data_IF_353275585219
#
_entry.id   IF_353275585219
#
_cell.length_a   1.000
_cell.length_b   1.000
_cell.length_c   1.000
_cell.angle_alpha   90.00
_cell.angle_beta   90.00
_cell.angle_gamma   90.00
#
_symmetry.space_group_name_H-M   'P 1'
#
loop_
_entity.id
_entity.type
_entity.pdbx_description
1 polymer ?
#
# COMPACT_ATOMS: atom_id res chain seq x y z
N UNK A 1 -12.76 -1.18 5.29
CA UNK A 1 -13.43 0.14 6.47
C UNK A 1 -14.89 0.55 5.47
N UNK A 2 -15.74 0.84 5.84
CA UNK A 2 -16.50 1.56 4.92
C UNK A 2 -17.10 3.20 5.33
N UNK A 3 -16.37 4.32 5.21
CA UNK A 3 -16.98 5.46 5.94
C UNK A 3 -18.19 5.97 5.55
N UNK A 4 -18.71 5.69 4.08
CA UNK A 4 -20.58 5.87 4.08
C UNK A 4 -20.62 7.47 3.63
N UNK A 5 -19.80 7.91 2.86
CA UNK A 5 -19.58 9.65 4.01
C UNK A 5 -20.60 9.87 2.59
N UNK A 6 -20.05 9.62 0.99
CA UNK A 6 -20.50 10.12 -0.05
C UNK A 6 -20.28 8.89 -0.97
N UNK A 7 -20.87 8.56 -2.23
CA UNK A 7 -21.14 7.55 -3.00
C UNK A 7 -19.70 7.56 -3.92
N UNK A 8 -19.02 8.67 -4.49
CA UNK A 8 -17.82 8.88 -4.99
C UNK A 8 -16.37 9.62 -4.42
N UNK A 9 -16.71 10.64 -3.27
CA UNK A 9 -15.85 11.48 -2.61
C UNK A 9 -14.23 10.73 -1.95
N UNK A 10 -13.44 10.41 -1.89
CA UNK A 10 -12.59 10.06 -0.79
C UNK A 10 -12.72 10.70 0.40
N UNK A 11 -12.88 10.21 1.47
CA UNK A 11 -12.25 10.34 2.72
C UNK A 11 -10.98 10.13 3.27
N UNK A 12 -10.46 11.04 3.76
CA UNK A 12 -9.51 11.47 4.10
C UNK A 12 -8.79 10.42 5.54
N UNK A 13 -9.79 10.62 6.22
CA UNK A 13 -10.17 9.96 7.71
C UNK A 13 -10.66 8.88 7.23
N UNK A 14 -11.22 8.73 6.49
CA UNK A 14 -11.51 6.55 6.41
C UNK A 14 -10.55 6.15 5.85
N UNK A 15 -9.49 6.67 5.29
CA UNK A 15 -8.69 5.90 4.90
C UNK A 15 -7.29 5.95 5.30
N UNK A 16 -7.27 6.95 6.45
CA UNK A 16 -6.16 6.92 7.40
C UNK A 16 -6.92 5.99 8.50
N UNK A 17 -8.09 5.86 8.94
CA UNK A 17 -8.68 4.70 9.89
C UNK A 17 -8.38 3.06 9.24
N UNK A 18 -8.71 3.41 7.91
CA UNK A 18 -8.20 1.96 7.05
C UNK A 18 -7.02 1.66 7.59
N UNK A 19 -6.01 2.58 7.30
CA UNK A 19 -4.61 2.21 7.38
C UNK A 19 -4.27 1.62 8.79
N UNK A 20 -4.84 2.71 10.07
CA UNK A 20 -4.76 2.27 11.30
C UNK A 20 -5.52 0.70 11.69
N UNK A 21 -6.73 0.46 11.00
CA UNK A 21 -6.94 -0.82 11.49
C UNK A 21 -5.88 -2.21 11.24
N UNK A 22 -5.56 -1.70 9.82
CA UNK A 22 -4.74 -2.64 9.52
C UNK A 22 -3.37 -3.10 9.99
N UNK A 23 -3.05 -1.76 10.19
CA UNK A 23 -1.40 -1.63 11.25
C UNK A 23 -1.82 -2.46 12.80
N UNK A 24 -3.24 -2.06 13.19
CA UNK A 24 -3.76 -3.04 14.36
C UNK A 24 -3.47 -3.88 14.49
N UNK A 25 -4.61 -4.42 13.11
CA UNK A 25 -4.92 -6.00 13.10
C UNK A 25 -3.48 -6.73 12.80
N UNK A 26 -2.56 -6.39 12.36
CA UNK A 26 -0.93 -6.53 11.92
C UNK A 26 -0.31 -6.91 13.52
N UNK A 27 -0.42 -5.74 14.45
CA UNK A 27 0.38 -5.74 15.36
C UNK A 27 1.91 -4.74 14.94
N UNK A 28 1.70 -4.42 14.08
CA UNK A 28 2.88 -3.61 13.64
C UNK A 28 2.75 -1.95 13.80
N UNK A 29 3.89 -1.43 14.17
CA UNK A 29 3.85 -0.04 14.65
C UNK A 29 4.23 0.49 13.32
N UNK A 30 3.47 2.07 13.27
CA UNK A 30 3.67 2.76 12.07
C UNK A 30 5.37 3.24 11.78
N UNK A 31 6.09 3.21 12.82
CA UNK A 31 7.49 3.84 12.59
C UNK A 31 8.01 2.30 11.78
N UNK A 32 7.46 1.00 11.48
CA UNK A 32 8.42 0.07 11.28
C UNK A 32 7.70 -0.35 9.53
N UNK A 33 6.68 0.65 8.96
CA UNK A 33 6.39 0.52 7.51
C UNK A 33 7.83 1.20 6.85
N UNK A 34 8.45 0.70 6.23
CA UNK A 34 9.21 0.88 5.02
C UNK A 34 9.03 1.39 3.07
N UNK A 35 7.75 0.98 3.12
CA UNK A 35 7.17 1.54 1.77
C UNK A 35 5.67 1.45 1.81
N UNK A 36 5.38 2.54 0.96
CA UNK A 36 3.86 2.27 0.48
C UNK A 36 3.19 1.88 -0.92
N UNK A 37 2.67 0.99 -1.06
CA UNK A 37 1.93 1.23 -2.49
C UNK A 37 0.88 1.70 -2.35
N UNK A 38 0.60 2.97 -2.62
CA UNK A 38 -0.99 3.96 -2.80
C UNK A 38 -1.94 3.18 -3.39
N UNK A 39 -2.96 3.86 -3.64
CA UNK A 39 -4.05 3.49 -4.44
C UNK A 39 -3.95 4.24 -5.69
N UNK A 40 -3.73 5.41 -5.48
CA UNK A 40 -2.92 6.44 -6.28
C UNK A 40 -3.54 6.39 -7.98
N UNK A 41 -4.73 6.96 -8.21
CA UNK A 41 -5.57 6.99 -8.92
C UNK A 41 -4.96 7.38 -10.38
N UNK A 42 -4.25 8.80 -9.86
CA UNK A 42 -4.13 10.26 -10.86
C UNK A 42 -5.25 11.02 -10.62
N UNK A 43 -5.97 10.87 -9.89
CA UNK A 43 -7.38 11.96 -10.07
C UNK A 43 -6.60 12.58 -8.90
N UNK A 44 -7.31 14.13 -8.89
CA UNK A 44 -6.55 14.94 -7.80
C UNK A 44 -7.16 15.06 -6.60
N UNK A 45 -8.48 15.04 -6.70
CA UNK A 45 -9.33 14.71 -5.37
C UNK A 45 -8.42 13.10 -4.22
N UNK A 46 -8.53 12.46 -5.22
CA UNK A 46 -8.12 11.22 -4.67
C UNK A 46 -6.64 11.38 -4.07
N UNK A 47 -5.92 11.53 -4.93
CA UNK A 47 -4.55 11.48 -4.13
C UNK A 47 -3.96 12.37 -3.54
N UNK A 48 -4.35 13.56 -3.55
CA UNK A 48 -4.63 14.37 -2.27
C UNK A 48 -5.33 13.76 -0.33
N UNK A 49 -6.41 13.44 -1.23
CA UNK A 49 -7.03 12.72 -0.03
C UNK A 49 -6.07 11.64 0.68
N UNK A 50 -5.32 10.88 -0.29
CA UNK A 50 -4.44 9.78 -0.06
C UNK A 50 -3.45 10.15 0.75
N UNK A 51 -2.42 11.05 0.57
CA UNK A 51 -1.57 11.95 1.37
C UNK A 51 -1.77 12.50 2.03
N UNK A 52 -2.81 13.11 2.13
CA UNK A 52 -3.79 13.53 3.63
C UNK A 52 -3.85 12.70 4.80
N UNK A 53 -4.24 11.27 3.94
CA UNK A 53 -4.43 10.03 4.97
C UNK A 53 -3.22 9.62 5.44
N UNK A 54 -1.96 9.28 4.77
CA UNK A 54 -0.76 8.84 4.63
C UNK A 54 0.03 9.78 6.28
N UNK A 55 0.02 11.21 5.64
CA UNK A 55 0.24 11.87 6.65
C UNK A 55 -0.37 11.96 8.43
N UNK A 56 -1.61 11.94 8.06
CA UNK A 56 -2.36 11.64 9.60
C UNK A 56 -1.61 10.13 9.93
N UNK A 57 -1.43 9.14 9.79
CA UNK A 57 -1.20 7.83 10.12
C UNK A 57 0.07 8.14 10.77
N UNK A 58 1.40 8.46 9.98
CA UNK A 58 2.82 8.37 9.89
C UNK A 58 3.38 9.66 10.18
N UNK A 59 2.56 11.06 10.45
CA UNK A 59 3.08 12.18 10.95
C UNK A 59 4.33 12.46 10.00
N UNK A 60 5.96 12.93 10.85
CA UNK A 60 6.67 13.43 10.00
C UNK A 60 7.27 12.53 9.17
N UNK A 61 7.25 11.43 9.64
CA UNK A 61 7.75 10.11 9.36
C UNK A 61 7.10 9.87 7.58
N UNK A 62 6.34 10.28 7.83
CA UNK A 62 4.90 10.30 6.07
C UNK A 62 6.01 10.86 4.60
N UNK A 63 6.90 12.14 4.88
CA UNK A 63 7.59 12.33 4.03
C UNK A 63 8.92 11.47 3.69
N UNK A 64 9.33 10.71 4.53
CA UNK A 64 10.33 9.71 4.58
C UNK A 64 10.35 8.53 4.26
N UNK A 65 8.86 7.94 3.43
CA UNK A 65 8.11 6.52 3.39
C UNK A 65 8.03 6.52 1.66
N UNK A 66 9.24 6.12 1.29
CA UNK A 66 8.89 6.04 -0.36
C UNK A 66 7.28 5.37 -0.95
N UNK A 67 6.79 5.93 -1.93
CA UNK A 67 5.58 6.29 -2.03
C UNK A 67 5.36 5.78 -3.80
N UNK A 68 4.69 4.65 -4.11
CA UNK A 68 4.28 3.77 -5.28
C UNK A 68 3.16 4.24 -5.38
N UNK A 69 2.53 4.41 -6.91
CA UNK A 69 1.12 3.78 -7.34
C UNK A 69 1.57 3.20 -8.80
N UNK A 70 1.37 2.11 -8.59
CA UNK A 70 1.48 1.11 -9.54
C UNK A 70 0.66 0.54 -11.06
N UNK A 71 -0.94 1.84 -10.51
CA UNK A 71 -1.99 1.87 -11.54
C UNK A 71 -0.84 2.29 -12.47
N UNK A 72 0.06 3.64 -13.06
CA UNK A 72 0.71 4.26 -13.68
C UNK A 72 1.14 3.47 -14.88
N UNK A 73 1.63 2.32 -14.56
CA UNK A 73 1.63 1.01 -15.34
C UNK A 73 1.36 0.32 -16.24
N UNK A 74 0.33 -0.43 -15.31
CA UNK A 74 -0.92 -1.08 -15.95
C UNK A 74 -2.22 -0.82 -15.82
N UNK A 75 -2.23 0.36 -15.71
CA UNK A 75 -4.01 0.81 -15.64
C UNK A 75 -5.11 0.91 -14.78
N UNK A 76 -6.07 1.14 -13.98
CA UNK A 76 -6.85 0.84 -13.08
C UNK A 76 -7.78 -0.64 -13.47
N UNK A 77 -6.99 -1.66 -12.98
CA UNK A 77 -7.87 -2.83 -13.43
C UNK A 77 -9.07 -3.25 -12.39
N UNK A 78 -9.61 -1.79 -11.78
CA UNK A 78 -10.74 -1.96 -11.16
C UNK A 78 -11.19 -3.11 -10.31
N UNK A 79 -11.51 -4.36 -10.26
CA UNK A 79 -11.77 -5.41 -9.29
C UNK A 79 -10.54 -6.56 -9.55
N UNK A 80 -9.44 -6.92 -10.31
CA UNK A 80 -8.13 -7.20 -10.24
C UNK A 80 -7.36 -6.26 -9.62
N UNK A 81 -7.24 -5.29 -9.57
CA UNK A 81 -6.40 -3.90 -8.91
C UNK A 81 -5.48 -4.64 -7.68
N UNK A 82 -6.81 -4.92 -6.55
CA UNK A 82 -6.26 -5.24 -5.19
C UNK A 82 -5.21 -6.64 -5.33
N UNK A 83 -5.31 -7.13 -5.96
CA UNK A 83 -4.62 -8.68 -6.43
C UNK A 83 -3.13 -8.47 -6.64
N UNK A 84 -3.04 -7.85 -8.54
CA UNK A 84 -2.57 -7.20 -9.17
C UNK A 84 -1.21 -6.22 -7.93
N UNK A 85 -2.18 -5.37 -7.29
CA UNK A 85 -1.18 -4.64 -6.11
C UNK A 85 -0.23 -5.19 -5.41
N UNK A 86 -1.23 -6.29 -4.50
CA UNK A 86 -0.70 -6.95 -3.51
C UNK A 86 0.27 -8.18 -4.29
N UNK A 87 0.45 -8.61 -5.30
CA UNK A 87 1.45 -9.60 -5.71
C UNK A 87 2.54 -8.84 -6.46
N UNK A 88 2.46 -7.37 -6.73
CA UNK A 88 3.71 -6.45 -7.10
C UNK A 88 4.36 -5.75 -5.85
N UNK A 89 3.33 -5.45 -5.17
CA UNK A 89 4.09 -5.05 -3.51
C UNK A 89 4.96 -6.07 -2.90
N UNK A 90 3.97 -7.60 -3.10
CA UNK A 90 5.13 -9.03 -2.59
C UNK A 90 6.35 -8.98 -3.56
N UNK A 91 6.52 -8.50 -4.94
CA UNK A 91 8.02 -8.66 -5.56
C UNK A 91 8.60 -7.42 -5.09
N UNK A 92 8.27 -6.60 -4.83
CA UNK A 92 8.72 -5.18 -4.33
C UNK A 92 9.95 -5.40 -3.04
N UNK A 93 9.05 -5.98 -2.16
CA UNK A 93 9.70 -6.47 -0.96
C UNK A 93 10.46 -7.71 -1.33
N UNK A 94 10.50 -8.77 -2.12
CA UNK A 94 11.13 -9.48 -2.22
C UNK A 94 12.67 -8.82 -2.77
N UNK A 95 12.59 -7.97 -4.22
CA UNK A 95 13.51 -7.60 -4.61
C UNK A 95 14.16 -6.43 -3.71
N UNK A 96 13.51 -5.75 -2.83
CA UNK A 96 14.32 -4.57 -2.24
C UNK A 96 14.34 -3.04 -3.22
N UNK A 97 12.87 -3.18 -3.65
CA UNK A 97 12.54 -2.15 -4.50
C UNK A 97 11.77 -1.21 -4.26
N UNK A 98 11.26 0.00 -4.15
CA UNK A 98 10.16 0.81 -4.40
C UNK A 98 9.84 1.49 -6.01
N UNK A 99 8.78 0.49 -6.95
CA UNK A 99 8.39 1.17 -7.34
C UNK A 99 8.33 1.72 -8.14
N UNK A 100 8.30 2.15 -9.62
CA UNK A 100 7.59 3.48 -10.35
C UNK A 100 6.72 3.94 -10.39
N UNK A 101 6.17 5.30 -10.19
CA UNK A 101 4.93 6.18 -10.49
C UNK A 101 5.28 6.44 -11.86
N UNK A 102 5.02 5.72 -12.83
CA UNK A 102 4.91 6.13 -14.21
C UNK A 102 4.66 7.84 -14.49
N UNK A 103 4.94 8.23 -15.49
CA UNK A 103 4.37 9.89 -15.67
C UNK A 103 4.31 10.70 -15.20
N UNK A 104 5.27 10.44 -13.89
CA UNK A 104 5.03 11.52 -12.58
C UNK A 104 6.22 12.54 -13.10
N UNK A 105 5.94 13.49 -13.68
CA UNK A 105 7.05 14.43 -14.26
C UNK A 105 6.84 16.09 -13.07
N UNK A 106 5.63 16.14 -12.58
CA UNK A 106 5.38 17.29 -11.97
C UNK A 106 4.49 16.76 -10.84
N UNK A 107 4.92 16.90 -9.72
CA UNK A 107 4.15 16.27 -8.67
C UNK A 107 2.50 17.40 -8.06
N UNK A 108 1.63 17.02 -8.26
CA UNK A 108 0.86 18.09 -7.17
C UNK A 108 1.17 18.27 -6.08
N UNK A 109 1.13 19.52 -5.93
CA UNK A 109 1.85 20.73 -4.50
C UNK A 109 0.95 19.77 -3.52
N UNK A 110 -0.80 19.43 -3.84
CA UNK A 110 -1.22 18.46 -2.75
C UNK A 110 -0.22 17.09 -2.05
N UNK A 111 0.05 16.16 -2.94
CA UNK A 111 1.18 15.23 -3.31
C UNK A 111 2.77 15.28 -2.82
N UNK A 112 2.86 15.91 -1.78
CA UNK A 112 4.28 16.47 -1.05
C UNK A 112 4.70 15.42 -0.53
N UNK A 113 4.48 13.92 -0.51
CA UNK A 113 5.24 12.81 -0.21
C UNK A 113 6.63 12.31 -0.94
N UNK A 114 7.34 11.33 -0.47
CA UNK A 114 8.29 10.51 -1.41
C UNK A 114 8.20 9.72 -2.41
N UNK A 115 7.15 10.42 -3.56
CA UNK A 115 6.79 9.32 -4.91
C UNK A 115 7.87 8.78 -5.30
N UNK A 116 8.26 7.78 -5.62
CA UNK A 116 9.57 7.06 -6.62
C UNK A 116 8.67 7.75 -8.29
N UNK A 117 9.32 8.46 -8.32
CA UNK A 117 9.04 9.10 -10.25
C UNK A 117 9.77 8.54 -11.01
N UNK A 118 8.98 7.80 -12.34
CA UNK A 118 9.39 7.02 -13.91
C UNK A 118 10.50 6.30 -13.49
N UNK A 119 11.41 5.82 -12.61
CA UNK A 119 12.31 5.14 -11.92
C UNK A 119 12.22 4.10 -10.92
N UNK A 120 12.46 2.70 -10.85
CA UNK A 120 12.32 2.13 -9.81
C UNK A 120 13.54 2.58 -8.80
N UNK A 121 13.30 2.62 -7.31
CA UNK A 121 14.17 2.70 -6.64
C UNK A 121 14.95 1.22 -5.71
N UNK A 122 16.25 1.15 -6.61
CA UNK A 122 16.59 -0.48 -6.06
C UNK A 122 17.27 -0.49 -4.68
N UNK A 123 17.62 -1.47 -4.25
CA UNK A 123 18.70 -1.40 -2.75
C UNK A 123 18.32 -1.32 -1.84
N UNK A 124 16.82 -1.26 -1.43
CA UNK A 124 16.07 -0.36 -0.09
C UNK A 124 15.97 -1.81 0.70
N UNK A 125 16.41 -2.07 1.98
CA UNK A 125 16.13 -2.61 2.92
C UNK A 125 14.40 -3.02 2.89
N UNK A 126 13.80 -3.32 2.32
CA UNK A 126 12.14 -3.38 2.63
C UNK A 126 12.02 -4.00 3.48
N UNK A 127 11.26 -4.26 4.67
CA UNK A 127 10.47 -5.30 5.26
C UNK A 127 8.94 -5.53 5.57
N UNK A 128 9.19 -4.35 5.54
CA UNK A 128 6.82 -4.04 5.63
C UNK A 128 6.55 -2.71 4.92
N UNK A 129 5.72 -3.53 4.28
CA UNK A 129 5.00 -2.03 3.53
C UNK A 129 3.36 -2.17 3.52
N UNK A 130 3.18 -1.13 3.04
CA UNK A 130 1.50 -1.22 2.62
C UNK A 130 0.96 -1.27 1.22
N UNK A 131 -0.13 -1.96 1.21
CA UNK A 131 -0.66 -1.69 -0.36
C UNK A 131 -2.42 -0.99 -0.13
N UNK A 132 -2.69 -0.12 -0.25
CA UNK A 132 -3.73 0.83 -0.24
C UNK A 132 -4.83 0.30 -1.45
N UNK A 133 -6.24 -0.07 -1.36
CA UNK A 133 -6.73 -0.01 -2.08
C UNK A 133 -8.19 0.52 -1.87
N UNK A 134 -8.74 1.64 -1.92
CA UNK A 134 -10.01 2.73 -1.75
C UNK A 134 -10.75 2.60 -2.82
N UNK A 135 -11.79 2.13 -3.04
CA UNK A 135 -12.97 1.66 -4.02
C UNK A 135 -13.79 2.62 -3.62
N UNK A 136 -15.14 3.48 -4.42
CA UNK A 136 -15.73 4.33 -4.65
C UNK A 136 -16.98 3.59 -3.03
N UNK A 137 -17.63 4.20 -2.89
CA UNK A 137 -18.39 4.41 -2.20
C UNK A 137 -17.72 4.00 -0.29
N UNK A 138 -16.94 4.75 -0.78
CA UNK A 138 -16.32 4.49 0.98
C UNK A 138 -15.75 3.01 1.45
N UNK A 139 -15.37 2.01 0.27
CA UNK A 139 -14.61 0.72 0.66
C UNK A 139 -13.22 0.68 0.73
N UNK A 140 -12.58 1.24 2.03
CA UNK A 140 -11.29 1.40 1.84
C UNK A 140 -10.67 0.01 2.64
N UNK A 141 -9.72 -0.90 1.93
CA UNK A 141 -8.90 -2.07 2.01
C UNK A 141 -7.47 -1.48 2.45
N UNK A 142 -7.04 -1.99 3.38
CA UNK A 142 -5.26 -2.14 3.45
C UNK A 142 -4.81 -2.97 4.04
N UNK A 143 -4.04 -3.36 3.17
CA UNK A 143 -2.79 -5.00 3.45
C UNK A 143 -1.20 -4.44 3.85
N UNK A 144 -1.07 -5.19 4.88
CA UNK A 144 0.03 -4.70 5.97
C UNK A 144 0.79 -6.14 5.33
N UNK A 145 2.26 -5.86 4.17
CA UNK A 145 2.86 -7.13 4.09
C UNK A 145 4.31 -7.15 4.56
N UNK A 146 4.74 -8.15 5.05
CA UNK A 146 6.06 -8.80 5.51
C UNK A 146 7.02 -9.47 5.34
N UNK A 147 7.86 -9.34 5.08
CA UNK A 147 8.93 -10.56 4.77
C UNK A 147 9.08 -10.97 6.14
N UNK A 148 9.04 -12.59 5.88
CA UNK A 148 9.41 -13.22 6.85
C UNK A 148 10.76 -13.79 6.30
N UNK A 149 11.70 -14.04 7.12
CA UNK A 149 12.79 -15.35 6.87
C UNK A 149 11.96 -16.32 6.99
N UNK A 150 12.05 -17.50 6.34
CA UNK A 150 11.65 -18.36 6.26
C UNK A 150 12.73 -19.09 7.43
N UNK A 151 12.50 -19.55 8.60
CA UNK A 151 13.02 -20.77 9.74
C UNK A 151 12.56 -21.98 8.66
N UNK A 152 13.77 -22.66 8.32
CA UNK A 152 13.36 -23.99 7.63
C UNK A 152 11.85 -24.71 8.46
N UNK A 153 10.99 -24.18 7.86
CA UNK A 153 9.55 -25.38 8.29
C UNK A 153 9.89 -26.69 7.90
N UNK A 154 10.00 -27.86 8.57
CA UNK A 154 10.55 -29.11 8.19
C UNK A 154 9.32 -29.36 7.49
N UNK A 155 9.25 -30.11 6.12
CA UNK A 155 8.18 -30.02 5.49
C UNK A 155 6.85 -31.11 5.86
N UNK A 156 6.92 -31.50 7.07
CA UNK A 156 5.92 -32.46 7.72
C UNK A 156 4.96 -31.22 8.01
N UNK A 157 5.23 -29.78 8.75
CA UNK A 157 4.37 -29.04 8.66
C UNK A 157 3.55 -28.39 7.10
N UNK A 158 4.09 -28.35 5.91
CA UNK A 158 3.28 -28.36 5.09
C UNK A 158 2.18 -29.19 4.56
N UNK A 159 2.30 -30.76 5.10
CA UNK A 159 1.40 -31.76 4.84
C UNK A 159 0.25 -31.57 5.52
N UNK A 160 0.39 -30.97 6.85
CA UNK A 160 -0.42 -31.23 7.99
C UNK A 160 -1.92 -29.67 7.65
N UNK A 161 -1.06 -28.86 6.92
CA UNK A 161 -2.39 -27.64 6.08
C UNK A 161 -2.94 -27.66 5.17
N UNK A 162 -2.40 -28.97 4.38
CA UNK A 162 -3.10 -29.71 3.24
C UNK A 162 -4.37 -30.44 3.96
N UNK A 163 -4.24 -31.29 4.81
CA UNK A 163 -5.29 -32.59 5.52
C UNK A 163 -6.39 -31.72 6.42
N UNK A 164 -6.29 -30.22 6.34
CA UNK A 164 -7.33 -29.99 7.17
C UNK A 164 -8.16 -29.10 6.67
N UNK A 165 -7.95 -28.95 5.47
CA UNK A 165 -8.81 -28.25 4.40
C UNK A 165 -9.77 -29.37 2.91
N UNK A 166 -10.16 -30.48 3.50
CA UNK A 166 -10.68 -31.57 3.35
C UNK A 166 -11.80 -31.84 4.35
#
# INVERSE_FOLDING_TARGET
>A
CTDAGHITKPSAQGQADAMRAALQSAQIDAADIDAINAHGTGTQVNDAAETSAIKAVFGERAAHIPVSATKALHGHLVGAAGALECVLSLLALQHGVALPTMHLARPDPACDLDYVPNAAREGLALRTMLSNSFAFGGTNAVLVLRATKLSTVSAQACLALAAAAL
#
